data_IF_871414398067
#
_entry.id   IF_871414398067
#
_cell.length_a   1.000
_cell.length_b   1.000
_cell.length_c   1.000
_cell.angle_alpha   90.00
_cell.angle_beta   90.00
_cell.angle_gamma   90.00
#
_symmetry.space_group_name_H-M   'P 1'
#
loop_
_entity.id
_entity.type
_entity.pdbx_description
1 polymer ?
#
# COMPACT_ATOMS: atom_id res chain seq x y z
N UNK A 1 -27.31 41.82 -6.84
CA UNK A 1 -27.53 40.65 -6.83
C UNK A 1 -26.49 39.60 -6.69
N UNK A 2 -27.26 38.99 -5.49
CA UNK A 2 -26.57 38.30 -4.48
C UNK A 2 -25.17 37.19 -4.89
N UNK A 3 -23.80 36.69 -4.84
CA UNK A 3 -23.21 36.24 -5.26
C UNK A 3 -23.63 35.04 -3.87
N UNK A 4 -24.19 34.01 -4.13
CA UNK A 4 -24.38 33.03 -3.34
C UNK A 4 -23.69 31.30 -3.90
N UNK A 5 -22.68 31.79 -3.90
CA UNK A 5 -21.56 30.79 -3.02
C UNK A 5 -22.21 29.63 -2.21
N UNK A 6 -23.15 28.95 -1.74
CA UNK A 6 -23.25 28.19 -0.56
C UNK A 6 -22.28 27.17 -0.49
N UNK A 7 -21.42 27.98 0.27
CA UNK A 7 -20.29 26.95 1.36
C UNK A 7 -21.08 26.05 1.61
N UNK A 8 -20.76 24.67 1.43
CA UNK A 8 -21.25 23.75 2.59
C UNK A 8 -20.06 22.42 2.46
N UNK A 9 -19.50 22.45 3.44
CA UNK A 9 -18.10 21.71 3.63
C UNK A 9 -18.84 20.54 4.54
N UNK A 10 -18.83 19.19 3.36
CA UNK A 10 -18.29 17.96 4.12
C UNK A 10 -17.07 17.88 3.14
N UNK A 11 -16.30 17.53 3.28
CA UNK A 11 -14.83 16.60 2.95
C UNK A 11 -15.23 15.32 2.65
N UNK A 12 -15.44 15.16 1.44
CA UNK A 12 -15.01 13.99 0.94
C UNK A 12 -13.64 13.64 1.00
N UNK A 13 -13.25 12.72 1.47
CA UNK A 13 -11.27 12.53 1.67
C UNK A 13 -11.14 12.02 0.05
N UNK A 14 -10.43 13.34 -0.22
CA UNK A 14 -9.68 13.23 -1.80
C UNK A 14 -8.68 12.28 -1.34
N UNK A 15 -7.43 11.69 -2.63
CA UNK A 15 -6.84 10.64 -2.48
C UNK A 15 -6.07 11.00 -2.69
N UNK A 16 -4.51 11.10 -2.64
CA UNK A 16 -3.61 11.92 -2.85
C UNK A 16 -2.03 10.54 -3.59
N UNK A 17 -2.18 10.80 -4.67
CA UNK A 17 -1.32 9.61 -5.32
C UNK A 17 0.12 9.92 -5.47
N UNK A 18 1.05 9.15 -5.49
CA UNK A 18 2.84 9.60 -5.03
C UNK A 18 3.22 8.37 -5.67
N UNK A 19 3.59 8.73 -6.49
CA UNK A 19 5.04 8.23 -7.31
C UNK A 19 6.13 8.54 -7.08
N UNK A 20 7.09 7.53 -7.00
CA UNK A 20 8.96 7.87 -6.75
C UNK A 20 9.47 7.23 -7.88
N UNK A 21 10.17 8.08 -8.12
CA UNK A 21 11.72 7.78 -9.29
C UNK A 21 12.67 7.20 -8.07
N UNK A 22 13.89 6.60 -8.06
CA UNK A 22 14.87 6.29 -7.36
C UNK A 22 15.80 7.73 -7.84
N UNK A 23 15.71 8.14 -8.97
CA UNK A 23 16.66 9.28 -9.29
C UNK A 23 16.67 10.86 -8.64
N UNK A 24 15.31 10.96 -8.00
CA UNK A 24 14.85 12.14 -7.97
C UNK A 24 14.53 12.19 -6.58
N UNK A 25 15.47 12.90 -5.76
CA UNK A 25 15.41 13.33 -3.93
C UNK A 25 14.90 12.87 -3.41
N UNK A 26 15.94 11.53 -2.52
CA UNK A 26 16.29 11.84 -1.24
C UNK A 26 14.89 10.68 -0.65
N UNK A 27 14.30 9.99 -1.28
CA UNK A 27 13.13 8.96 -1.00
C UNK A 27 11.29 10.10 -0.52
N UNK A 28 11.75 11.14 -0.98
CA UNK A 28 10.16 12.41 -1.07
C UNK A 28 9.57 11.69 -2.28
N UNK A 29 8.44 11.37 -2.35
CA UNK A 29 7.44 11.24 -3.43
C UNK A 29 7.48 12.28 -4.74
N UNK A 30 8.01 12.30 -5.73
CA UNK A 30 8.34 13.40 -6.83
C UNK A 30 6.72 14.31 -7.07
N UNK A 31 5.76 13.65 -7.06
CA UNK A 31 4.58 14.28 -7.38
C UNK A 31 3.09 13.47 -6.85
N UNK A 32 2.33 14.51 -6.25
CA UNK A 32 1.58 14.98 -5.79
C UNK A 32 0.27 14.85 -6.97
N UNK A 33 0.19 13.71 -6.96
CA UNK A 33 -1.12 13.34 -8.48
C UNK A 33 -2.52 14.17 -7.59
N UNK A 34 -3.33 14.89 -8.78
CA UNK A 34 -4.47 15.05 -8.07
C UNK A 34 -5.99 14.21 -7.55
N UNK A 35 -6.88 14.08 -7.14
CA UNK A 35 -7.77 13.38 -6.89
C UNK A 35 -7.48 12.15 -7.79
N UNK A 36 -7.95 10.50 -7.71
CA UNK A 36 -7.77 9.38 -8.52
C UNK A 36 -9.02 8.94 -8.20
N UNK A 37 -10.27 8.62 -9.51
CA UNK A 37 -10.95 7.96 -8.88
C UNK A 37 -10.75 6.63 -9.44
N UNK A 38 -9.99 6.24 -10.44
CA UNK A 38 -9.52 5.11 -10.53
C UNK A 38 -8.03 5.27 -11.23
N UNK A 39 -7.23 3.95 -11.44
CA UNK A 39 -5.99 3.74 -11.30
C UNK A 39 -5.34 4.23 -12.89
N UNK A 40 -6.42 3.91 -13.97
CA UNK A 40 -6.43 3.97 -15.22
C UNK A 40 -5.96 5.49 -15.09
N UNK A 41 -6.58 6.61 -14.53
CA UNK A 41 -5.90 8.15 -14.59
C UNK A 41 -4.80 8.40 -14.44
N UNK A 42 -3.67 7.19 -13.75
CA UNK A 42 -2.20 7.26 -13.68
C UNK A 42 -1.88 7.54 -15.33
N UNK A 43 -2.34 6.85 -15.94
CA UNK A 43 -2.14 6.59 -17.22
C UNK A 43 -2.12 7.86 -18.69
N UNK A 44 -3.10 8.88 -18.06
CA UNK A 44 -3.79 9.79 -18.54
C UNK A 44 -2.64 11.18 -18.04
N UNK A 45 -2.28 10.93 -16.84
CA UNK A 45 -1.16 12.58 -16.23
C UNK A 45 0.01 12.52 -16.54
N UNK A 46 0.98 11.59 -17.32
CA UNK A 46 2.07 12.18 -17.73
C UNK A 46 2.70 11.71 -19.10
N UNK A 47 3.16 13.00 -19.95
CA UNK A 47 4.01 12.35 -20.69
C UNK A 47 5.07 11.40 -20.28
N UNK A 48 5.32 10.32 -21.00
CA UNK A 48 6.51 9.65 -21.21
C UNK A 48 7.00 8.89 -19.75
N UNK A 49 6.50 8.12 -18.97
CA UNK A 49 7.47 7.28 -18.45
C UNK A 49 7.17 5.74 -18.59
N UNK A 50 7.85 5.11 -19.45
CA UNK A 50 7.71 3.92 -19.44
C UNK A 50 8.59 3.38 -18.07
N UNK A 51 6.98 2.36 -17.28
CA UNK A 51 7.13 2.35 -15.90
C UNK A 51 8.53 1.38 -15.12
N UNK A 52 9.11 0.93 -16.11
CA UNK A 52 10.74 0.51 -16.14
C UNK A 52 11.69 1.27 -15.47
N UNK A 53 11.50 2.14 -14.72
CA UNK A 53 12.59 3.10 -13.69
C UNK A 53 11.80 3.59 -12.94
N UNK A 54 10.24 2.94 -12.11
CA UNK A 54 9.65 3.43 -10.90
C UNK A 54 10.05 2.03 -9.91
N UNK A 55 10.91 2.66 -8.82
CA UNK A 55 11.23 1.83 -7.48
C UNK A 55 10.14 2.11 -6.71
N UNK A 56 9.47 3.30 -6.57
CA UNK A 56 8.54 3.05 -4.92
C UNK A 56 6.86 3.86 -6.08
N UNK A 57 6.28 3.23 -5.32
CA UNK A 57 5.16 3.17 -5.73
C UNK A 57 4.45 3.92 -4.03
N UNK A 58 3.34 4.88 -3.98
CA UNK A 58 3.04 4.89 -2.76
C UNK A 58 1.90 5.47 -3.18
N UNK A 59 0.42 5.14 -2.68
CA UNK A 59 -1.51 5.49 -2.66
C UNK A 59 -2.04 5.69 -1.39
N UNK A 60 -2.31 6.60 -1.15
CA UNK A 60 -2.45 7.01 0.06
C UNK A 60 -4.41 8.01 0.50
N UNK A 61 -4.71 7.75 1.47
CA UNK A 61 -6.16 8.56 1.85
C UNK A 61 -5.42 9.91 1.72
N UNK A 62 -6.60 11.55 1.85
CA UNK A 62 -6.08 12.29 2.08
C UNK A 62 -5.28 12.58 3.23
N UNK A 63 -5.65 11.82 4.53
CA UNK A 63 -4.80 12.25 6.00
C UNK A 63 -4.05 11.08 6.68
N UNK A 64 -3.14 11.44 6.95
CA UNK A 64 -2.51 10.25 8.02
C UNK A 64 -3.21 10.37 9.30
N UNK A 65 -4.47 10.75 9.52
CA UNK A 65 -5.42 10.63 10.50
C UNK A 65 -6.47 10.39 10.54
N UNK A 66 -6.67 9.69 9.09
CA UNK A 66 -7.98 9.02 9.12
C UNK A 66 -8.50 7.92 9.67
N UNK A 67 -9.70 7.55 10.43
CA UNK A 67 -10.12 7.27 11.61
C UNK A 67 -9.91 5.82 10.70
N UNK A 68 -9.29 4.78 11.25
CA UNK A 68 -9.67 3.17 11.08
C UNK A 68 -11.17 2.36 10.70
N UNK A 69 -11.13 2.04 9.76
CA UNK A 69 -12.32 1.54 9.36
C UNK A 69 -13.09 2.88 7.95
N UNK A 70 -12.64 3.59 8.08
CA UNK A 70 -13.07 4.72 6.29
C UNK A 70 -12.18 4.62 5.09
N UNK A 71 -12.64 3.69 4.64
CA UNK A 71 -12.06 3.59 3.34
C UNK A 71 -12.44 3.81 1.62
N UNK A 72 -11.65 4.17 1.35
CA UNK A 72 -11.74 4.29 -0.73
C UNK A 72 -11.46 2.71 -1.66
N UNK A 73 -12.45 2.00 -1.66
CA UNK A 73 -12.49 1.00 -2.77
C UNK A 73 -11.44 1.64 -3.75
N UNK A 74 -10.30 1.76 -4.38
CA UNK A 74 -9.37 1.76 -5.68
C UNK A 74 -9.44 0.52 -6.60
N UNK A 75 -10.10 0.52 -7.85
CA UNK A 75 -10.03 -0.91 -8.44
C UNK A 75 -8.47 -0.71 -8.91
N UNK A 76 -7.80 -1.70 -8.94
CA UNK A 76 -6.42 -2.23 -9.66
C UNK A 76 -7.08 -2.94 -11.06
N UNK A 77 -6.40 -2.54 -11.90
CA UNK A 77 -6.35 -3.64 -13.15
C UNK A 77 -5.70 -5.14 -13.13
N UNK A 78 -5.68 -6.07 -13.39
CA UNK A 78 -4.93 -7.31 -13.02
C UNK A 78 -3.31 -6.87 -13.71
N UNK A 79 -3.81 -5.54 -14.91
CA UNK A 79 -2.06 -5.33 -15.34
C UNK A 79 -1.97 -4.42 -14.84
N UNK A 80 -1.81 -3.90 -13.58
CA UNK A 80 -1.56 -2.84 -13.23
C UNK A 80 0.32 -2.85 -12.53
N UNK A 81 0.59 -3.85 -12.28
CA UNK A 81 2.17 -4.28 -11.62
C UNK A 81 2.55 -4.59 -12.29
N UNK A 82 2.09 -5.29 -13.66
CA UNK A 82 3.02 -5.46 -14.96
C UNK A 82 3.98 -4.08 -15.44
N UNK A 83 3.24 -3.06 -15.64
CA UNK A 83 3.59 -2.07 -16.07
C UNK A 83 5.23 -0.82 -14.52
N UNK A 84 5.02 -1.81 -13.73
CA UNK A 84 6.42 -1.45 -12.86
C UNK A 84 7.14 -2.84 -12.26
N UNK A 85 8.19 -3.26 -13.51
CA UNK A 85 8.96 -4.33 -13.43
C UNK A 85 10.00 -4.17 -11.94
N UNK A 86 10.26 -3.19 -11.57
CA UNK A 86 10.87 -2.59 -10.68
C UNK A 86 11.19 -2.40 -9.60
N UNK A 87 9.58 -2.37 -8.79
CA UNK A 87 9.00 -1.84 -8.31
C UNK A 87 9.55 -2.50 -6.76
N UNK A 88 10.27 -1.74 -6.27
CA UNK A 88 11.03 -2.10 -4.93
C UNK A 88 10.44 -1.92 -3.14
N UNK A 89 9.08 -0.20 -3.82
CA UNK A 89 8.90 -0.58 -2.39
C UNK A 89 7.25 0.33 -3.01
N UNK A 90 6.33 -0.68 -2.44
CA UNK A 90 4.32 -0.30 -2.16
C UNK A 90 3.99 0.54 -1.22
N UNK A 91 3.38 1.12 -1.00
CA UNK A 91 2.96 1.76 0.38
C UNK A 91 1.24 2.08 -0.20
N UNK A 92 0.72 1.14 0.41
CA UNK A 92 -0.79 1.53 0.39
C UNK A 92 -1.55 1.94 1.38
N UNK A 93 -1.70 3.04 2.20
CA UNK A 93 -2.30 3.98 2.84
C UNK A 93 -3.94 4.18 3.14
N UNK A 94 -4.32 3.81 4.34
CA UNK A 94 -5.60 4.42 4.48
C UNK A 94 -7.01 3.91 3.54
N UNK A 95 -6.31 3.40 2.48
CA UNK A 95 -7.25 2.26 1.63
C UNK A 95 -7.89 1.13 1.80
N UNK A 96 -9.04 0.85 0.96
CA UNK A 96 -9.26 -0.58 0.94
C UNK A 96 -8.46 -1.68 0.08
N UNK A 97 -7.51 -2.51 0.55
CA UNK A 97 -6.85 -3.00 -1.04
C UNK A 97 -6.94 -4.50 -0.42
N UNK A 98 -7.97 -5.38 -0.13
CA UNK A 98 -8.11 -6.88 0.13
C UNK A 98 -8.25 -7.42 -1.21
N UNK A 99 -9.19 -6.23 -2.28
CA UNK A 99 -8.74 -6.90 -3.65
C UNK A 99 -7.29 -6.83 -4.25
N UNK A 100 -6.52 -6.21 -3.76
CA UNK A 100 -5.31 -5.29 -4.67
C UNK A 100 -4.73 -6.61 -5.11
N UNK A 101 -3.89 -7.30 -4.25
CA UNK A 101 -3.57 -8.73 -3.89
C UNK A 101 -3.93 -10.05 -4.56
N UNK A 102 -5.51 -9.87 -4.47
CA UNK A 102 -5.71 -11.45 -5.42
C UNK A 102 -6.22 -11.18 -6.32
N UNK A 103 -6.64 -9.25 -7.32
CA UNK A 103 -6.94 -9.44 -7.89
C UNK A 103 -6.12 -9.06 -9.63
N UNK A 104 -4.69 -7.81 -8.61
CA UNK A 104 -3.80 -7.37 -9.37
C UNK A 104 -2.32 -7.55 -9.44
N UNK A 105 -2.18 -8.33 -8.16
CA UNK A 105 -0.69 -9.16 -7.72
C UNK A 105 -1.01 -10.58 -7.39
N UNK A 106 -2.00 -10.98 -8.11
CA UNK A 106 -2.64 -12.34 -8.04
C UNK A 106 -1.47 -13.21 -8.36
N UNK A 107 -0.55 -12.66 -9.00
CA UNK A 107 0.86 -13.37 -9.58
C UNK A 107 1.78 -12.71 -8.79
N UNK A 108 2.63 -13.28 -7.63
CA UNK A 108 3.82 -12.64 -7.42
C UNK A 108 4.92 -12.46 -8.09
N UNK A 109 5.19 -12.95 -9.10
CA UNK A 109 5.77 -12.75 -10.28
C UNK A 109 6.00 -11.30 -10.97
N UNK A 110 4.85 -11.02 -10.39
CA UNK A 110 4.75 -9.40 -11.28
C UNK A 110 5.36 -8.22 -9.95
N UNK A 111 5.77 -8.57 -9.39
CA UNK A 111 6.31 -7.75 -7.71
C UNK A 111 7.85 -8.35 -7.61
N UNK A 112 8.66 -8.86 -8.81
CA UNK A 112 9.75 -9.81 -8.25
C UNK A 112 10.84 -9.54 -7.35
N UNK A 113 11.13 -8.07 -7.63
CA UNK A 113 12.06 -6.67 -6.89
C UNK A 113 11.36 -6.76 -5.42
N UNK A 114 10.19 -6.43 -5.40
CA UNK A 114 9.91 -5.98 -3.93
C UNK A 114 10.87 -6.24 -2.27
N UNK A 115 10.87 -5.21 -1.87
CA UNK A 115 11.47 -5.40 -0.73
C UNK A 115 10.74 -5.03 0.56
N UNK A 116 10.03 -3.50 0.19
CA UNK A 116 9.47 -2.59 1.21
C UNK A 116 7.56 -2.53 0.68
N UNK A 117 7.28 -3.31 1.73
CA UNK A 117 5.53 -3.22 1.62
C UNK A 117 5.30 -2.93 2.73
N UNK A 118 4.54 -1.65 2.71
CA UNK A 118 3.44 -1.29 3.96
C UNK A 118 2.11 -1.07 3.55
N UNK A 119 1.28 -1.59 4.23
CA UNK A 119 -0.32 -1.69 4.20
C UNK A 119 -0.90 -1.28 5.51
N UNK A 120 -0.78 0.13 5.58
CA UNK A 120 -1.49 0.46 7.19
C UNK A 120 -2.68 0.99 7.00
N UNK A 121 -3.42 0.70 7.96
CA UNK A 121 -4.87 1.17 7.38
C UNK A 121 -5.43 0.28 6.29
N UNK A 122 -5.31 -0.48 6.20
CA UNK A 122 -5.42 -0.97 4.24
C UNK A 122 -6.83 -1.92 4.48
N UNK A 123 -7.61 -2.21 5.36
CA UNK A 123 -8.48 -2.79 5.57
C UNK A 123 -8.48 -4.74 5.95
N UNK A 124 -7.27 -4.33 5.88
CA UNK A 124 -7.18 -6.07 5.63
C UNK A 124 -7.73 -6.94 7.09
N UNK A 125 -8.36 -8.04 6.62
CA UNK A 125 -8.85 -9.26 7.44
C UNK A 125 -7.93 -10.28 7.72
N UNK A 126 -7.12 -10.39 6.70
CA UNK A 126 -6.70 -11.65 6.52
C UNK A 126 -4.78 -11.01 5.81
N UNK A 127 -3.46 -11.49 5.82
CA UNK A 127 -2.21 -10.93 5.02
C UNK A 127 -3.05 -11.88 4.08
N UNK A 128 -2.91 -11.51 2.48
CA UNK A 128 -2.79 -12.30 1.50
C UNK A 128 -1.71 -12.91 1.36
N UNK A 129 -2.01 -14.07 0.32
CA UNK A 129 -1.27 -15.68 0.22
C UNK A 129 -0.13 -15.05 -0.86
N UNK A 130 -0.53 -13.86 -1.07
CA UNK A 130 0.75 -13.77 -2.37
C UNK A 130 1.40 -12.49 -1.85
N UNK A 131 1.32 -12.02 -0.40
CA UNK A 131 2.21 -11.41 0.10
C UNK A 131 3.44 -12.39 1.00
N UNK A 132 2.54 -13.50 1.18
CA UNK A 132 3.94 -14.29 1.64
C UNK A 132 4.85 -14.90 0.72
N UNK A 133 4.78 -14.50 -0.20
CA UNK A 133 5.25 -15.46 -1.02
C UNK A 133 6.31 -14.49 -2.06
N UNK A 134 6.46 -13.34 -1.43
CA UNK A 134 7.01 -11.94 -1.75
C UNK A 134 9.22 -12.43 -1.68
N UNK A 135 9.68 -13.28 -2.09
CA UNK A 135 11.13 -14.14 -1.98
C UNK A 135 11.90 -12.87 -1.51
N UNK A 136 11.88 -11.52 -1.93
CA UNK A 136 12.78 -10.49 -1.16
C UNK A 136 12.29 -9.47 -0.75
N UNK A 137 10.98 -9.60 0.02
CA UNK A 137 10.45 -8.70 1.29
C UNK A 137 11.49 -8.73 2.40
N UNK A 138 11.58 -7.85 2.43
CA UNK A 138 12.62 -7.02 3.99
C UNK A 138 12.15 -6.58 4.76
N UNK A 139 10.68 -5.64 4.55
CA UNK A 139 10.34 -4.44 5.84
C UNK A 139 8.66 -5.14 5.59
N UNK A 140 8.05 -5.47 6.34
CA UNK A 140 6.36 -5.56 6.29
C UNK A 140 5.84 -4.99 7.41
N UNK A 141 5.27 -4.00 7.10
CA UNK A 141 3.99 -3.01 7.75
C UNK A 141 2.60 -3.40 7.26
N UNK A 142 1.71 -4.00 8.17
CA UNK A 142 0.79 -4.52 8.28
C UNK A 142 -0.21 -3.40 9.61
N UNK A 143 0.41 -2.36 10.44
CA UNK A 143 -0.15 -1.83 11.03
C UNK A 143 -1.57 -1.42 10.81
N UNK A 144 -2.53 -1.39 12.37
CA UNK A 144 -4.01 -0.47 11.87
C UNK A 144 -5.05 -1.08 11.09
N UNK A 145 -4.78 -2.65 10.98
CA UNK A 145 -5.56 -3.70 10.14
C UNK A 145 -6.58 -4.56 10.64
N UNK A 146 -7.53 -5.11 10.05
CA UNK A 146 -8.16 -6.20 11.28
C UNK A 146 -7.50 -7.68 11.48
N UNK A 147 -6.42 -7.79 10.71
CA UNK A 147 -5.41 -9.27 11.42
C UNK A 147 -5.67 -9.58 12.94
N UNK A 148 -6.47 -11.08 12.41
CA UNK A 148 -6.30 -11.76 14.03
C UNK A 148 -5.26 -13.20 13.98
N UNK A 149 -4.91 -12.87 12.36
CA UNK A 149 -3.54 -14.51 13.04
C UNK A 149 -3.10 -14.12 11.39
N UNK A 150 -1.50 -14.51 11.84
CA UNK A 150 -0.81 -14.58 11.07
C UNK A 150 -0.65 -15.31 9.88
N UNK A 151 -0.23 -15.43 8.79
CA UNK A 151 -0.08 -16.89 7.60
C UNK A 151 1.15 -17.28 7.90
N UNK A 152 1.61 -18.04 7.49
CA UNK A 152 2.91 -18.66 7.55
C UNK A 152 4.01 -17.45 6.16
N UNK A 153 5.02 -16.66 6.43
CA UNK A 153 5.63 -16.21 5.54
C UNK A 153 6.60 -16.92 5.15
N UNK A 154 6.97 -17.04 3.72
CA UNK A 154 7.37 -17.69 2.37
C UNK A 154 8.77 -16.93 2.43
N UNK A 155 9.77 -16.24 3.29
CA UNK A 155 10.49 -15.32 2.78
C UNK A 155 11.88 -15.65 4.06
N UNK A 156 12.69 -15.18 3.40
CA UNK A 156 14.14 -15.83 3.79
C UNK A 156 14.93 -14.92 4.25
N UNK A 157 14.55 -13.08 4.21
CA UNK A 157 14.99 -11.81 4.07
C UNK A 157 14.00 -11.19 5.08
N UNK A 158 13.11 -11.46 5.43
CA UNK A 158 12.04 -10.36 6.42
C UNK A 158 12.71 -10.59 7.63
N UNK A 159 13.00 -8.96 7.72
CA UNK A 159 13.80 -8.88 9.01
C UNK A 159 12.78 -7.70 10.26
N UNK A 160 12.22 -6.91 9.34
CA UNK A 160 11.12 -5.78 10.24
C UNK A 160 9.63 -5.84 9.66
N UNK A 161 9.21 -6.35 11.30
CA UNK A 161 7.65 -6.77 10.90
C UNK A 161 6.92 -6.13 11.82
N UNK A 162 5.87 -5.00 11.09
CA UNK A 162 5.14 -3.86 11.73
C UNK A 162 3.71 -4.53 11.75
N UNK A 163 2.78 -5.06 13.19
CA UNK A 163 1.60 -5.48 13.51
C UNK A 163 1.06 -4.89 14.79
N UNK A 164 1.57 -3.78 15.09
CA UNK A 164 0.40 -3.38 16.05
C UNK A 164 -0.73 -2.60 15.25
N UNK A 165 -2.22 -2.46 16.31
CA UNK A 165 -3.01 -2.03 15.81
C UNK A 165 -4.22 -3.01 14.98
N UNK A 166 -3.80 -4.27 15.27
CA UNK A 166 -4.95 -5.40 14.59
C UNK A 166 -5.27 -6.07 15.80
N UNK A 167 -6.14 -7.43 15.51
CA UNK A 167 -6.96 -7.76 16.37
C UNK A 167 -5.90 -9.57 17.38
N UNK A 168 -4.93 -9.83 17.07
CA UNK A 168 -4.37 -10.42 17.59
C UNK A 168 -4.31 -11.25 19.31
N UNK A 169 -5.05 -12.14 19.31
CA UNK A 169 -5.05 -12.55 20.85
C UNK A 169 -3.60 -13.50 20.72
N UNK A 170 -2.94 -13.97 19.69
CA UNK A 170 -1.63 -14.45 19.96
C UNK A 170 -1.09 -14.54 18.32
N UNK A 171 0.27 -14.93 18.95
CA UNK A 171 1.18 -14.80 17.39
C UNK A 171 1.55 -15.98 17.30
N UNK A 172 1.68 -16.20 16.16
CA UNK A 172 2.45 -17.26 15.44
C UNK A 172 3.15 -17.25 14.05
N UNK A 173 3.69 -17.98 13.87
CA UNK A 173 4.76 -17.90 12.28
C UNK A 173 5.37 -16.68 11.90
N UNK A 174 5.75 -16.67 13.08
CA UNK A 174 7.04 -15.43 13.22
C UNK A 174 8.27 -16.20 12.15
N UNK A 175 9.22 -15.42 11.18
CA UNK A 175 9.97 -15.77 10.97
C UNK A 175 11.15 -15.82 11.83
N UNK A 176 12.11 -16.62 11.77
CA UNK A 176 13.19 -16.25 12.68
C UNK A 176 14.33 -15.49 12.29
N UNK A 177 14.22 -14.95 11.04
CA UNK A 177 14.76 -13.85 10.32
C UNK A 177 14.29 -12.42 10.89
N UNK A 178 13.20 -12.58 11.57
CA UNK A 178 12.38 -10.82 11.61
C UNK A 178 13.49 -10.61 13.07
N UNK A 179 14.06 -9.86 12.87
CA UNK A 179 14.77 -8.75 14.44
C UNK A 179 14.56 -7.69 14.93
N UNK A 180 13.28 -7.07 14.17
CA UNK A 180 12.62 -6.18 14.54
C UNK A 180 10.82 -6.34 14.73
N UNK A 181 10.17 -6.89 15.54
CA UNK A 181 8.58 -6.93 16.01
C UNK A 181 7.72 -5.80 16.74
N UNK A 182 6.86 -4.90 15.85
CA UNK A 182 5.95 -4.03 16.62
C UNK A 182 4.94 -4.40 16.86
N UNK A 183 4.19 -4.74 18.09
CA UNK A 183 2.83 -4.91 18.09
C UNK A 183 2.06 -4.31 19.54
N UNK A 184 2.18 -2.87 19.43
CA UNK A 184 2.23 -2.47 21.04
C UNK A 184 1.06 -1.82 21.06
N UNK A 185 0.08 -2.54 19.87
CA UNK A 185 -1.85 -1.50 20.52
C UNK A 185 -2.61 -2.66 19.87
N UNK A 186 -2.51 -4.10 20.32
CA UNK A 186 -3.19 -5.58 19.48
C UNK A 186 -4.66 -5.38 20.65
#
# INVERSE_FOLDING_TARGET
MGNSATSNSTQDPFWNFYVGDPTIANGNPLYVGAPIDSIEDLTKTTANRAGNAITTFQLTGTAFTQPKGTFKKISYPSTFFKSYPKLERLFLFNMDVQDVFTAAAGDTKLLPDLKFLALSNANLNTLPTEVTKLARLQYLNATNNNLATLPPLDTTVLTELYLGGNNFTTISNIPATVTTLYLTTN
#
